data_IF_424407759085
#
_entry.id   IF_424407759085
#
_cell.length_a   1.000
_cell.length_b   1.000
_cell.length_c   1.000
_cell.angle_alpha   90.00
_cell.angle_beta   90.00
_cell.angle_gamma   90.00
#
_symmetry.space_group_name_H-M   'P 1'
#
loop_
_entity.id
_entity.type
_entity.pdbx_description
1 polymer ?
#
# COMPACT_ATOMS: atom_id res chain seq x y z
N UNK A 1 24.54 -38.30 -48.09
CA UNK A 1 25.23 -38.42 -46.83
C UNK A 1 25.29 -37.40 -45.92
N UNK A 2 24.30 -36.41 -45.15
CA UNK A 2 24.68 -34.89 -45.00
C UNK A 2 24.24 -34.89 -43.54
N UNK A 3 25.01 -35.09 -42.45
CA UNK A 3 24.92 -35.56 -41.27
C UNK A 3 24.56 -34.17 -40.52
N UNK A 4 23.37 -34.34 -39.76
CA UNK A 4 22.58 -33.60 -39.25
C UNK A 4 22.49 -32.96 -37.81
N UNK A 5 23.86 -32.18 -37.29
CA UNK A 5 23.68 -31.90 -36.03
C UNK A 5 22.93 -30.95 -35.30
N UNK A 6 22.92 -31.47 -34.42
CA UNK A 6 21.15 -31.11 -33.79
C UNK A 6 21.82 -29.82 -32.59
N UNK A 7 21.59 -28.71 -32.84
CA UNK A 7 22.02 -27.56 -32.33
C UNK A 7 21.07 -27.55 -30.91
N UNK A 8 21.66 -27.69 -30.00
CA UNK A 8 20.98 -27.62 -28.40
C UNK A 8 20.95 -26.66 -27.67
N UNK A 9 19.85 -25.56 -27.43
CA UNK A 9 19.71 -24.55 -26.94
C UNK A 9 19.97 -24.53 -25.81
N UNK A 10 21.39 -23.69 -24.91
CA UNK A 10 22.27 -23.75 -24.22
C UNK A 10 20.94 -22.97 -23.47
N UNK A 11 20.61 -23.77 -21.96
CA UNK A 11 19.89 -22.43 -21.11
C UNK A 11 20.76 -21.49 -20.77
N UNK A 12 20.56 -20.49 -21.00
CA UNK A 12 21.37 -18.96 -20.72
C UNK A 12 21.42 -19.20 -18.86
N UNK A 13 22.55 -18.91 -17.86
CA UNK A 13 22.36 -18.88 -16.94
C UNK A 13 21.67 -17.73 -15.95
N UNK A 14 20.93 -17.90 -15.48
CA UNK A 14 19.84 -16.84 -14.39
C UNK A 14 20.70 -16.16 -13.70
N UNK A 15 21.70 -15.40 -13.74
CA UNK A 15 22.65 -14.70 -13.15
C UNK A 15 21.40 -13.77 -12.20
N UNK A 16 21.10 -14.23 -11.29
CA UNK A 16 20.24 -13.72 -9.92
C UNK A 16 21.37 -12.31 -9.69
N UNK A 17 21.33 -11.13 -10.05
CA UNK A 17 21.60 -10.13 -9.65
C UNK A 17 20.70 -9.57 -8.16
N UNK A 18 22.47 -9.57 -7.38
CA UNK A 18 22.27 -9.47 -5.31
C UNK A 18 21.90 -7.71 -5.08
N UNK A 19 20.63 -7.93 -6.13
CA UNK A 19 19.41 -6.76 -5.53
C UNK A 19 18.36 -7.68 -4.46
N UNK A 20 18.35 -6.96 -3.22
CA UNK A 20 17.70 -7.75 -2.03
C UNK A 20 15.74 -7.59 -3.21
N UNK A 21 15.29 -8.47 -3.33
CA UNK A 21 13.77 -8.72 -3.85
C UNK A 21 13.17 -8.74 -2.47
N UNK A 22 13.03 -7.53 -1.70
CA UNK A 22 12.70 -7.12 -0.38
C UNK A 22 11.43 -5.56 -0.75
N UNK A 23 10.65 -5.69 -0.23
CA UNK A 23 9.59 -4.00 0.10
C UNK A 23 10.37 -3.30 1.73
N UNK A 24 10.02 -2.37 1.96
CA UNK A 24 10.20 -2.12 2.48
C UNK A 24 8.65 -0.96 2.89
N UNK A 25 7.99 -1.35 3.68
CA UNK A 25 7.22 -0.22 4.18
C UNK A 25 6.93 0.64 4.98
N UNK A 26 6.55 1.61 5.21
CA UNK A 26 7.04 2.43 6.00
C UNK A 26 5.87 3.17 6.67
N UNK A 27 5.36 3.49 7.93
CA UNK A 27 4.34 3.89 8.45
C UNK A 27 3.81 3.78 9.72
N UNK A 28 2.55 3.95 10.01
CA UNK A 28 2.38 3.84 11.48
C UNK A 28 1.46 2.49 11.53
N UNK A 29 1.72 2.04 12.80
CA UNK A 29 0.93 0.38 13.20
C UNK A 29 0.24 0.94 14.71
N UNK A 30 -0.86 0.66 15.26
CA UNK A 30 -1.40 1.10 15.87
C UNK A 30 -2.28 -0.28 16.57
N UNK A 31 -3.20 0.33 17.72
CA UNK A 31 -4.27 -0.31 18.13
C UNK A 31 -5.40 0.26 17.88
N UNK A 32 -6.41 -0.69 16.95
CA UNK A 32 -7.70 0.38 16.97
C UNK A 32 -8.65 -0.04 17.99
N UNK A 33 -9.30 0.37 18.47
CA UNK A 33 -10.21 0.54 19.81
C UNK A 33 -11.09 0.35 19.35
N UNK A 34 -12.44 -0.61 19.42
CA UNK A 34 -13.65 0.26 18.60
C UNK A 34 -14.74 -0.01 20.35
N UNK A 35 -15.00 1.03 20.84
CA UNK A 35 -16.01 1.49 22.23
C UNK A 35 -17.19 2.03 21.96
N UNK A 36 -18.11 1.89 22.45
CA UNK A 36 -19.70 1.73 22.64
C UNK A 36 -20.17 2.20 24.19
N UNK A 37 -20.43 3.57 24.00
CA UNK A 37 -20.85 4.10 25.20
C UNK A 37 -19.46 4.07 26.45
N UNK A 38 -18.74 4.12 26.28
CA UNK A 38 -17.26 4.30 27.11
C UNK A 38 -16.38 2.44 27.44
N UNK A 39 -17.27 1.59 27.04
CA UNK A 39 -16.50 0.28 26.92
C UNK A 39 -16.08 0.05 25.75
N UNK A 40 -14.77 -0.69 26.03
CA UNK A 40 -14.27 -1.54 24.65
C UNK A 40 -14.58 -2.53 24.23
N UNK A 41 -15.35 -2.78 23.05
CA UNK A 41 -16.06 -4.16 22.60
C UNK A 41 -14.66 -4.93 22.10
N UNK A 42 -13.84 -4.71 21.38
CA UNK A 42 -12.21 -4.88 20.93
C UNK A 42 -11.01 -4.22 20.88
N UNK A 43 -9.94 -4.83 21.00
CA UNK A 43 -8.84 -4.46 20.64
C UNK A 43 -8.03 -4.91 19.33
N UNK A 44 -7.77 -3.96 18.04
CA UNK A 44 -6.98 -5.19 17.09
C UNK A 44 -5.77 -4.32 16.22
N UNK A 45 -5.01 -5.32 15.70
CA UNK A 45 -4.01 -4.31 15.57
C UNK A 45 -4.04 -3.74 13.96
N UNK A 46 -3.63 -2.91 13.46
CA UNK A 46 -4.08 -1.89 12.64
C UNK A 46 -3.22 -0.91 11.96
N UNK A 47 -3.77 -0.05 10.86
CA UNK A 47 -2.80 0.68 10.41
C UNK A 47 -2.79 0.52 8.82
N UNK A 48 -2.62 1.43 8.26
CA UNK A 48 -3.22 1.19 6.22
C UNK A 48 -1.67 0.63 6.26
N UNK A 49 -0.45 1.03 6.59
CA UNK A 49 1.05 0.55 5.88
C UNK A 49 1.20 -0.47 6.44
N UNK A 50 0.70 -1.11 7.37
CA UNK A 50 0.93 -2.27 8.70
C UNK A 50 0.02 -3.48 7.76
N UNK A 51 -1.06 -3.11 7.27
CA UNK A 51 -1.87 -3.91 6.00
C UNK A 51 -1.21 -4.31 5.06
N UNK A 52 -0.89 -3.85 4.29
CA UNK A 52 0.05 -3.56 3.34
C UNK A 52 1.18 -4.41 3.40
N UNK A 53 2.10 -4.28 4.55
CA UNK A 53 3.15 -4.98 4.74
C UNK A 53 2.49 -6.32 5.01
N UNK A 54 1.69 -6.97 5.92
CA UNK A 54 1.01 -8.26 6.15
C UNK A 54 0.60 -8.63 4.66
N UNK A 55 0.06 -7.89 4.03
CA UNK A 55 -0.66 -8.58 2.69
C UNK A 55 0.47 -8.67 1.72
N UNK A 56 1.39 -8.42 1.45
CA UNK A 56 2.82 -8.29 0.24
C UNK A 56 3.51 -9.58 0.88
N UNK A 57 3.60 -9.84 2.68
CA UNK A 57 4.15 -10.87 3.48
C UNK A 57 2.99 -12.08 2.86
N UNK A 58 1.84 -12.46 3.15
CA UNK A 58 0.46 -12.95 2.21
C UNK A 58 0.89 -13.38 1.04
N UNK A 59 1.37 -12.54 0.13
CA UNK A 59 1.36 -12.82 -1.04
C UNK A 59 2.96 -13.30 -1.38
N UNK A 60 3.49 -13.98 -0.36
CA UNK A 60 5.03 -14.48 -0.31
C UNK A 60 6.12 -13.31 -1.02
N UNK A 61 6.01 -12.27 -0.62
CA UNK A 61 7.17 -11.19 -0.51
C UNK A 61 7.56 -11.04 0.65
N UNK A 62 9.09 -11.04 0.46
CA UNK A 62 9.82 -10.16 1.79
C UNK A 62 9.45 -9.00 1.99
N UNK A 63 9.10 -8.46 3.29
CA UNK A 63 9.00 -7.30 3.77
C UNK A 63 9.27 -7.35 5.07
N UNK A 64 10.27 -6.08 5.04
CA UNK A 64 10.82 -5.16 6.24
C UNK A 64 9.59 -3.81 6.00
N UNK A 65 9.42 -4.16 7.94
CA UNK A 65 8.27 -2.75 8.63
C UNK A 65 8.77 -1.69 9.24
N UNK A 66 9.03 -0.54 8.90
CA UNK A 66 9.37 0.47 9.67
C UNK A 66 8.49 1.04 10.09
N UNK A 67 8.33 1.25 11.03
CA UNK A 67 7.30 1.80 12.55
C UNK A 67 7.92 2.74 13.19
N UNK A 68 7.27 3.09 14.45
CA UNK A 68 7.09 3.49 15.43
C UNK A 68 6.45 3.41 16.62
N UNK A 69 6.82 2.11 17.24
CA UNK A 69 5.78 1.64 18.26
C UNK A 69 6.17 1.73 20.12
N UNK A 70 5.85 1.71 21.27
CA UNK A 70 6.80 1.71 22.51
C UNK A 70 7.26 0.33 22.59
N UNK A 71 7.79 0.25 23.71
CA UNK A 71 7.80 -0.88 24.51
C UNK A 71 7.04 -1.47 25.48
N UNK A 72 5.51 -1.51 24.94
CA UNK A 72 4.67 -2.00 25.93
C UNK A 72 3.86 -3.04 25.36
N UNK A 73 2.79 -3.18 26.00
CA UNK A 73 2.16 -4.17 25.94
C UNK A 73 1.68 -4.43 24.66
N UNK A 74 0.90 -3.54 23.55
CA UNK A 74 0.47 -3.14 22.38
C UNK A 74 1.24 -3.85 21.33
N UNK A 75 2.97 -2.22 21.97
CA UNK A 75 3.65 -2.56 21.02
C UNK A 75 4.08 -4.15 20.41
N UNK A 76 4.21 -5.08 21.68
CA UNK A 76 4.47 -6.36 22.07
C UNK A 76 3.54 -7.06 20.94
N UNK A 77 3.05 -6.43 20.96
CA UNK A 77 1.32 -7.58 20.20
C UNK A 77 1.76 -7.26 18.48
N UNK A 78 1.75 -6.02 18.33
CA UNK A 78 1.98 -5.54 16.96
C UNK A 78 3.02 -6.43 16.51
N UNK A 79 4.26 -6.59 17.47
CA UNK A 79 5.43 -7.07 17.13
C UNK A 79 5.22 -8.66 16.72
N UNK A 80 4.35 -9.13 17.73
CA UNK A 80 3.91 -10.89 17.12
C UNK A 80 3.26 -10.12 16.40
N UNK A 81 2.59 -9.95 16.19
CA UNK A 81 1.57 -9.59 14.53
C UNK A 81 2.11 -9.96 13.46
N UNK A 82 2.91 -8.78 13.33
CA UNK A 82 3.63 -8.95 12.04
C UNK A 82 4.56 -10.21 12.30
N UNK A 83 5.12 -10.13 13.14
CA UNK A 83 5.97 -12.18 12.74
C UNK A 83 5.61 -13.03 12.89
N UNK A 84 3.98 -13.17 13.16
CA UNK A 84 3.34 -14.17 12.92
C UNK A 84 3.10 -14.30 11.13
N UNK A 85 2.96 -13.66 10.63
CA UNK A 85 2.27 -12.44 9.43
C UNK A 85 3.82 -12.74 8.27
N UNK A 86 4.69 -13.29 9.27
CA UNK A 86 5.90 -13.32 7.70
C UNK A 86 6.32 -11.89 7.77
N UNK A 87 6.67 -10.51 8.30
CA UNK A 87 6.97 -9.34 8.08
C UNK A 87 7.97 -9.34 9.04
N UNK A 88 9.09 -8.48 8.50
CA UNK A 88 10.40 -8.32 9.82
C UNK A 88 10.26 -6.83 9.88
N UNK A 89 10.12 -6.31 11.44
CA UNK A 89 10.16 -5.54 11.99
C UNK A 89 11.46 -4.91 11.80
N UNK A 90 11.69 -3.96 11.06
CA UNK A 90 12.90 -3.15 10.35
C UNK A 90 13.58 -2.55 12.40
N UNK A 91 14.81 -2.49 12.67
CA UNK A 91 15.54 -2.10 13.42
C UNK A 91 15.44 -0.55 13.40
N UNK A 92 15.44 -0.26 14.77
CA UNK A 92 14.66 1.39 14.80
C UNK A 92 13.71 1.81 15.17
N UNK A 93 12.44 0.91 14.79
CA UNK A 93 10.86 0.89 15.04
C UNK A 93 10.56 1.07 16.36
N UNK A 94 11.13 0.55 17.04
CA UNK A 94 10.71 0.42 18.88
C UNK A 94 11.11 1.61 19.38
N UNK A 95 11.19 2.64 20.20
CA UNK A 95 10.99 3.94 20.58
C UNK A 95 9.90 4.39 20.84
N UNK A 96 9.31 4.28 20.20
CA UNK A 96 7.59 5.39 20.94
C UNK A 96 7.82 5.67 22.59
N UNK A 97 7.41 6.56 23.01
CA UNK A 97 7.00 6.79 24.31
C UNK A 97 5.76 5.49 24.93
N UNK A 98 4.90 5.29 24.03
CA UNK A 98 3.56 3.96 24.08
C UNK A 98 3.23 4.34 22.45
N UNK A 99 2.67 2.71 21.99
CA UNK A 99 2.30 2.58 21.29
C UNK A 99 0.89 3.34 20.79
N UNK A 100 1.00 3.71 19.71
CA UNK A 100 -0.68 4.32 19.12
C UNK A 100 -1.53 4.18 18.94
N UNK A 101 -2.72 4.37 19.35
CA UNK A 101 -4.27 4.02 19.14
C UNK A 101 -5.01 4.85 18.09
N UNK A 102 -5.76 4.40 17.73
CA UNK A 102 -7.12 4.74 17.13
C UNK A 102 -8.21 4.20 18.02
N UNK A 103 -8.96 5.34 18.63
CA UNK A 103 -10.90 4.63 19.03
C UNK A 103 -11.42 4.98 18.53
N UNK A 104 -12.60 4.01 17.81
CA UNK A 104 -13.28 4.48 17.18
C UNK A 104 -14.48 3.95 17.88
N UNK A 105 -15.64 5.71 18.40
CA UNK A 105 -16.61 5.30 19.40
C UNK A 105 -17.55 5.43 18.72
N UNK A 106 -18.50 4.40 18.64
CA UNK A 106 -19.80 4.15 17.78
C UNK A 106 -20.70 4.75 18.72
N UNK A 107 -21.85 5.97 17.42
CA UNK A 107 -22.99 6.25 18.55
C UNK A 107 -24.06 5.21 18.43
N UNK A 108 -25.24 5.53 19.03
CA UNK A 108 -26.55 4.85 18.82
C UNK A 108 -27.56 4.57 17.60
N UNK A 109 -26.10 5.16 16.43
CA UNK A 109 -26.63 5.05 14.84
C UNK A 109 -25.58 4.06 14.47
N UNK A 110 -24.47 3.41 15.18
CA UNK A 110 -23.64 2.95 14.53
C UNK A 110 -22.55 3.67 13.68
N UNK A 111 -22.45 5.44 13.78
CA UNK A 111 -21.28 5.95 12.74
C UNK A 111 -20.51 6.29 14.32
N UNK A 112 -18.81 6.19 13.44
CA UNK A 112 -18.19 6.11 13.96
C UNK A 112 -16.90 7.59 14.25
N UNK A 113 -16.90 7.93 15.61
CA UNK A 113 -16.09 9.23 15.77
C UNK A 113 -14.84 8.30 16.49
N UNK A 114 -13.42 9.13 15.20
CA UNK A 114 -12.34 8.55 16.01
C UNK A 114 -11.81 9.68 16.62
N UNK A 115 -10.74 8.99 17.97
CA UNK A 115 -9.81 9.46 18.24
C UNK A 115 -8.09 9.31 18.38
N UNK A 116 -7.29 9.69 17.64
CA UNK A 116 -6.19 9.26 17.85
C UNK A 116 -5.18 9.86 18.73
N UNK A 117 -4.13 8.58 19.65
CA UNK A 117 -3.33 8.84 20.55
C UNK A 117 -2.35 8.55 19.71
N UNK A 118 -1.79 9.59 19.06
CA UNK A 118 -0.12 8.65 18.33
C UNK A 118 1.20 9.67 18.52
N UNK A 119 2.04 9.17 18.56
CA UNK A 119 3.25 9.97 17.87
C UNK A 119 4.15 9.14 17.02
N UNK A 120 3.98 10.08 15.87
CA UNK A 120 4.65 9.50 15.02
C UNK A 120 6.22 10.02 14.68
N UNK A 121 7.41 9.45 14.85
CA UNK A 121 8.78 9.46 14.35
C UNK A 121 9.57 8.24 13.80
N UNK A 122 11.00 8.27 13.21
CA UNK A 122 11.26 7.77 12.96
C UNK A 122 13.01 7.48 13.62
N UNK A 123 13.41 6.24 13.11
CA UNK A 123 15.41 6.46 14.13
C UNK A 123 15.59 6.89 12.93
N UNK A 124 16.82 7.73 13.39
CA UNK A 124 17.65 8.60 12.52
C UNK A 124 18.77 7.49 11.76
N UNK A 125 18.04 7.31 10.72
CA UNK A 125 19.52 6.56 10.34
C UNK A 125 19.21 4.25 10.11
N UNK A 126 18.07 4.19 9.81
CA UNK A 126 18.02 1.89 10.45
C UNK A 126 18.48 1.32 10.07
N UNK A 127 19.57 1.73 8.92
CA UNK A 127 20.49 0.91 8.52
C UNK A 127 20.03 0.12 7.36
N UNK A 128 18.74 0.16 7.09
CA UNK A 128 18.22 -0.52 5.56
C UNK A 128 19.04 -0.26 4.32
N UNK A 129 18.77 -1.72 3.99
CA UNK A 129 19.31 -1.68 2.50
C UNK A 129 18.16 -1.07 1.21
N UNK A 130 18.89 -1.09 0.51
CA UNK A 130 17.76 -0.36 -1.01
C UNK A 130 16.72 -1.77 -1.23
N UNK A 131 15.42 -1.23 -1.01
CA UNK A 131 14.45 -2.62 -1.56
C UNK A 131 14.30 -2.57 -2.64
N UNK A 132 13.33 -3.14 -3.26
CA UNK A 132 12.59 -3.15 -4.66
C UNK A 132 11.53 -2.49 -4.73
N UNK A 133 10.70 -2.41 -3.75
CA UNK A 133 9.79 -0.96 -3.47
C UNK A 133 9.90 -0.50 -2.29
N UNK A 134 9.50 0.27 -2.32
CA UNK A 134 9.14 1.62 -0.70
C UNK A 134 7.92 1.77 -1.09
N UNK A 135 7.03 1.75 0.47
CA UNK A 135 5.72 1.55 0.40
C UNK A 135 5.56 2.65 1.55
N UNK A 136 4.61 3.62 1.32
CA UNK A 136 4.39 4.79 2.41
C UNK A 136 2.91 5.18 2.11
N UNK A 137 2.34 5.75 3.43
CA UNK A 137 1.12 6.88 3.21
C UNK A 137 0.30 7.29 4.54
N UNK A 138 -0.76 7.62 4.63
CA UNK A 138 -1.81 7.72 5.50
C UNK A 138 -0.68 8.65 6.54
N UNK A 139 -1.14 8.30 7.61
CA UNK A 139 -0.62 9.16 8.71
C UNK A 139 1.03 9.49 8.77
N UNK A 140 1.67 8.67 8.29
CA UNK A 140 3.23 8.63 7.99
C UNK A 140 3.43 9.70 7.20
N UNK A 141 2.64 9.93 6.47
CA UNK A 141 3.39 11.47 5.28
C UNK A 141 2.55 12.31 5.79
N UNK A 142 1.79 12.70 6.65
CA UNK A 142 0.94 13.62 7.56
C UNK A 142 1.55 14.48 8.50
N UNK A 143 1.58 13.10 9.58
CA UNK A 143 2.26 13.88 10.90
C UNK A 143 3.55 14.00 11.29
N UNK A 144 3.98 15.07 11.64
CA UNK A 144 5.32 15.89 11.84
C UNK A 144 5.52 15.17 13.37
N UNK A 145 6.90 15.25 14.00
CA UNK A 145 8.25 15.17 12.97
C UNK A 145 8.17 14.14 12.05
N UNK A 146 7.28 12.91 11.84
CA UNK A 146 7.99 11.50 11.62
C UNK A 146 7.51 11.88 9.45
N UNK A 147 6.85 12.90 9.27
CA UNK A 147 6.64 12.90 7.76
C UNK A 147 7.91 13.19 6.70
N UNK A 148 8.59 14.04 7.97
CA UNK A 148 9.99 14.65 7.12
C UNK A 148 11.08 13.58 7.05
N UNK A 149 11.24 12.33 8.23
CA UNK A 149 12.11 11.67 8.01
C UNK A 149 11.15 10.55 6.58
N UNK A 150 10.61 10.70 6.54
CA UNK A 150 9.26 9.50 5.49
C UNK A 150 9.99 10.46 4.31
N UNK A 151 9.77 11.34 4.04
CA UNK A 151 10.10 12.81 2.68
C UNK A 151 12.13 12.21 2.54
N UNK A 152 12.75 12.27 3.72
CA UNK A 152 14.18 11.59 3.49
C UNK A 152 14.46 10.40 2.96
N UNK A 153 13.92 9.52 3.63
CA UNK A 153 14.02 8.11 3.55
C UNK A 153 13.27 7.70 1.38
N UNK A 154 12.66 8.38 0.92
CA UNK A 154 12.24 8.62 -0.02
C UNK A 154 13.03 8.98 -1.43
N UNK A 155 13.76 9.80 -0.82
CA UNK A 155 14.81 10.45 -1.87
C UNK A 155 15.73 9.81 -1.21
N UNK A 156 16.24 8.74 -0.03
CA UNK A 156 16.97 8.12 0.14
C UNK A 156 16.74 7.29 -0.56
N UNK A 157 16.54 6.52 -0.98
CA UNK A 157 15.86 5.76 -1.92
C UNK A 157 15.28 5.83 -3.13
N UNK A 158 15.69 7.10 -3.82
CA UNK A 158 14.39 7.04 -4.91
C UNK A 158 15.33 7.26 -6.23
N UNK A 159 16.65 6.88 -6.26
CA UNK A 159 17.35 6.29 -7.26
C UNK A 159 17.15 5.04 -7.54
N UNK A 160 17.18 3.82 -6.72
CA UNK A 160 17.17 2.20 -6.84
C UNK A 160 15.85 1.46 -5.93
N UNK A 161 15.22 2.21 -5.46
CA UNK A 161 13.13 1.58 -5.75
C UNK A 161 12.44 1.66 -6.27
N UNK A 162 11.52 1.65 -6.46
CA UNK A 162 9.89 2.21 -7.21
C UNK A 162 9.54 2.63 -5.75
N UNK A 163 8.96 3.94 -5.84
CA UNK A 163 8.50 4.36 -4.91
C UNK A 163 6.70 4.37 -4.96
N UNK A 164 6.19 3.89 -3.68
CA UNK A 164 4.92 3.58 -4.07
C UNK A 164 4.03 4.30 -2.75
N UNK A 165 2.92 5.05 -3.40
CA UNK A 165 1.87 5.81 -2.02
C UNK A 165 0.36 5.93 -2.08
N UNK A 166 0.45 5.48 -0.59
CA UNK A 166 -1.08 5.93 -0.82
C UNK A 166 -1.67 6.83 0.14
N UNK A 167 -2.05 8.03 -0.23
CA UNK A 167 -2.51 9.44 0.63
C UNK A 167 -3.28 8.49 1.77
N UNK A 168 -4.13 8.21 1.71
CA UNK A 168 -5.10 7.30 2.63
C UNK A 168 -6.05 8.22 3.63
N UNK A 169 -6.33 9.80 3.18
CA UNK A 169 -5.74 10.37 4.25
C UNK A 169 -7.08 10.38 5.64
N UNK A 170 -6.43 11.30 6.23
CA UNK A 170 -7.43 11.35 7.60
C UNK A 170 -7.27 12.74 8.02
N UNK A 171 -8.30 13.37 7.56
CA UNK A 171 -8.42 15.24 7.61
C UNK A 171 -7.63 15.44 8.92
N UNK A 172 -8.15 15.36 10.08
CA UNK A 172 -8.37 15.44 11.32
C UNK A 172 -6.44 16.18 11.63
N UNK A 173 -5.36 15.64 10.28
CA UNK A 173 -4.14 16.03 10.85
C UNK A 173 -3.53 16.75 9.96
N UNK A 174 -5.01 17.75 9.16
CA UNK A 174 -4.47 18.58 8.40
C UNK A 174 -5.67 19.87 9.01
N UNK A 175 -4.87 21.51 8.52
CA UNK A 175 -5.73 22.31 9.33
C UNK A 175 -6.74 22.74 7.83
N UNK A 176 -6.54 21.99 6.68
CA UNK A 176 -7.35 22.29 5.92
C UNK A 176 -7.31 21.14 4.25
N UNK A 177 -7.90 21.31 3.86
CA UNK A 177 -7.53 20.41 2.11
C UNK A 177 -6.56 21.16 1.41
N UNK A 178 -6.65 22.16 1.69
CA UNK A 178 -5.36 22.92 0.64
C UNK A 178 -3.97 22.32 1.19
N UNK A 179 -4.05 22.83 2.21
CA UNK A 179 -2.64 22.34 3.06
C UNK A 179 -2.23 20.77 2.47
N UNK A 180 -3.24 20.15 3.03
CA UNK A 180 -3.06 18.08 2.62
C UNK A 180 -3.05 18.00 1.37
N UNK A 181 -3.97 18.42 0.08
CA UNK A 181 -3.58 18.44 -1.63
C UNK A 181 -1.99 18.79 -1.62
N UNK A 182 -1.29 20.49 -0.94
CA UNK A 182 0.01 20.66 -1.18
C UNK A 182 1.30 20.06 -0.69
N UNK A 183 0.63 19.24 0.55
CA UNK A 183 1.57 18.38 1.38
C UNK A 183 1.04 16.96 0.37
N UNK A 184 0.37 16.56 -0.27
CA UNK A 184 0.44 14.95 -0.90
C UNK A 184 0.72 15.23 -2.19
N UNK A 185 0.64 16.26 -2.52
CA UNK A 185 1.85 16.51 -4.05
C UNK A 185 2.95 17.13 -3.83
N UNK A 186 3.47 17.11 -2.66
CA UNK A 186 5.11 16.79 -2.37
C UNK A 186 5.32 15.65 -2.30
N UNK A 187 4.84 14.48 -2.13
CA UNK A 187 5.15 13.20 -2.22
C UNK A 187 4.99 12.10 -3.50
N UNK A 188 3.44 12.85 -4.05
CA UNK A 188 3.36 12.47 -5.36
C UNK A 188 4.55 12.65 -6.62
N UNK A 189 4.80 13.96 -5.88
CA UNK A 189 6.40 13.96 -6.67
C UNK A 189 7.21 13.65 -7.13
N UNK A 190 7.42 12.74 -5.54
CA UNK A 190 8.64 11.54 -5.68
C UNK A 190 8.03 10.16 -5.83
N UNK A 191 7.16 10.49 -6.26
CA UNK A 191 6.32 8.55 -6.06
C UNK A 191 6.30 8.14 -8.10
N UNK A 192 6.58 7.14 -7.95
CA UNK A 192 6.62 6.40 -9.23
C UNK A 192 5.12 5.31 -9.62
N UNK A 193 4.54 4.91 -8.49
CA UNK A 193 2.84 4.23 -8.37
C UNK A 193 2.22 5.23 -7.15
N UNK A 194 1.10 6.10 -7.54
CA UNK A 194 -0.20 6.41 -6.72
C UNK A 194 -1.19 5.53 -6.86
N UNK A 195 -2.04 5.20 -5.48
CA UNK A 195 -3.31 4.71 -5.46
C UNK A 195 -3.80 6.06 -4.24
N UNK A 196 -5.17 6.48 -4.82
CA UNK A 196 -6.14 7.04 -3.82
C UNK A 196 -7.61 6.54 -3.82
N UNK A 197 -8.62 6.95 -2.51
CA UNK A 197 -9.92 6.55 -3.18
C UNK A 197 -10.36 7.74 -3.27
N UNK A 198 -11.44 7.80 -4.34
CA UNK A 198 -12.37 8.97 -4.79
C UNK A 198 -12.69 9.92 -4.08
N UNK A 199 -13.42 9.26 -2.26
CA UNK A 199 -13.42 9.97 -0.81
C UNK A 199 -12.05 10.82 -0.91
N UNK A 200 -10.88 10.25 -0.86
CA UNK A 200 -9.79 10.74 -0.73
C UNK A 200 -9.18 12.58 -1.50
N UNK A 201 -9.60 12.21 -2.72
CA UNK A 201 -9.84 12.99 -3.86
C UNK A 201 -10.87 14.25 -3.98
N UNK A 202 -11.87 13.77 -3.51
CA UNK A 202 -12.81 14.76 -3.71
C UNK A 202 -12.72 15.74 -2.27
N UNK A 203 -12.23 15.30 -1.12
CA UNK A 203 -11.87 15.99 -0.27
C UNK A 203 -10.74 16.97 -0.33
N UNK A 204 -9.42 16.29 -1.09
CA UNK A 204 -8.20 17.45 -1.51
C UNK A 204 -8.84 18.41 -2.42
N UNK A 205 -9.57 17.78 -3.47
CA UNK A 205 -9.92 18.80 -4.44
C UNK A 205 -11.59 18.37 -4.45
N UNK A 206 -12.43 19.04 -4.19
CA UNK A 206 -13.69 19.12 -4.08
C UNK A 206 -14.49 19.96 -5.52
N UNK A 207 -13.49 20.69 -6.57
CA UNK A 207 -13.46 20.84 -7.44
C UNK A 207 -13.22 20.32 -8.82
N UNK A 208 -12.28 19.35 -8.66
CA UNK A 208 -11.67 18.51 -9.62
C UNK A 208 -12.52 17.35 -9.48
N UNK A 209 -12.95 16.66 -10.68
CA UNK A 209 -13.33 15.03 -10.68
C UNK A 209 -11.83 13.98 -10.11
N UNK A 210 -12.09 12.86 -9.19
CA UNK A 210 -10.95 12.08 -9.19
C UNK A 210 -10.25 11.62 -10.29
N UNK A 211 -11.12 11.46 -11.40
CA UNK A 211 -9.99 11.51 -12.72
C UNK A 211 -9.45 12.73 -12.71
N UNK A 212 -10.03 13.79 -13.08
CA UNK A 212 -9.22 15.26 -13.32
C UNK A 212 -7.80 15.50 -12.20
N UNK A 213 -7.85 14.78 -11.39
CA UNK A 213 -7.13 14.81 -10.11
C UNK A 213 -6.16 14.11 -10.51
N UNK A 214 -6.07 13.03 -10.86
CA UNK A 214 -5.22 11.51 -11.23
C UNK A 214 -4.72 11.99 -12.11
N UNK A 215 -4.81 12.66 -13.35
CA UNK A 215 -4.53 12.95 -14.46
C UNK A 215 -3.83 14.20 -14.37
N UNK A 216 -3.88 15.35 -13.48
CA UNK A 216 -2.83 16.50 -13.04
C UNK A 216 -2.01 15.60 -12.37
N UNK A 217 -2.16 14.65 -11.05
CA UNK A 217 -1.22 13.85 -10.53
C UNK A 217 -0.05 13.00 -11.18
N UNK A 218 -0.63 12.59 -12.32
CA UNK A 218 0.35 11.53 -13.56
C UNK A 218 1.60 12.90 -13.88
N UNK A 219 0.59 14.05 -14.17
CA UNK A 219 2.16 15.07 -15.16
C UNK A 219 3.36 15.67 -13.87
N UNK A 220 3.02 15.01 -12.62
CA UNK A 220 4.10 15.61 -11.41
C UNK A 220 4.79 14.75 -11.46
N UNK A 221 5.08 13.33 -12.06
CA UNK A 221 5.95 12.68 -12.08
C UNK A 221 5.39 10.66 -12.22
N UNK A 222 4.77 10.67 -11.29
CA UNK A 222 4.32 9.17 -11.28
C UNK A 222 3.91 8.20 -12.70
N UNK A 223 4.24 7.20 -12.78
CA UNK A 223 4.02 5.87 -13.78
C UNK A 223 2.58 5.75 -13.73
N UNK A 224 2.27 5.90 -12.97
CA UNK A 224 0.61 5.36 -12.37
C UNK A 224 -0.09 5.86 -11.28
N UNK A 225 -1.37 6.20 -11.96
CA UNK A 225 -1.98 7.48 -10.60
C UNK A 225 -3.25 6.13 -11.14
N UNK A 226 -3.85 5.80 -9.73
CA UNK A 226 -4.82 4.60 -9.75
C UNK A 226 -5.71 5.02 -8.63
N UNK A 227 -7.51 5.43 -8.89
CA UNK A 227 -8.57 5.55 -7.98
C UNK A 227 -9.36 4.32 -7.63
N UNK A 228 -9.64 4.15 -6.32
CA UNK A 228 -10.69 3.45 -5.94
C UNK A 228 -12.21 3.83 -6.08
N UNK A 229 -12.92 3.43 -6.40
CA UNK A 229 -14.33 4.05 -6.20
C UNK A 229 -15.46 3.34 -5.74
N UNK A 230 -14.78 2.06 -4.58
CA UNK A 230 -15.77 1.43 -3.72
C UNK A 230 -16.22 0.13 -4.62
N UNK A 231 -17.62 -0.05 -4.33
CA UNK A 231 -18.51 -0.70 -5.16
C UNK A 231 -18.23 -0.73 -6.72
N UNK A 232 -18.01 0.66 -6.94
CA UNK A 232 -18.17 0.88 -8.41
C UNK A 232 -16.42 0.83 -9.09
N UNK A 233 -15.92 -0.38 -8.52
CA UNK A 233 -14.96 -0.60 -9.11
C UNK A 233 -13.58 0.49 -9.32
N UNK A 234 -12.93 0.88 -10.11
CA UNK A 234 -11.32 1.28 -9.87
C UNK A 234 -11.15 1.76 -11.46
N UNK A 235 -10.23 2.84 -11.31
CA UNK A 235 -9.52 4.07 -12.51
C UNK A 235 -7.91 3.80 -12.36
N UNK A 236 -7.84 3.77 -13.62
CA UNK A 236 -5.79 4.42 -13.18
C UNK A 236 -5.45 4.80 -14.91
N UNK A 237 -4.43 5.66 -14.47
CA UNK A 237 -4.26 6.22 -15.63
C UNK A 237 -2.86 6.07 -15.31
N UNK A 238 -2.09 5.93 -17.28
CA UNK A 238 -0.59 6.50 -17.35
C UNK A 238 0.24 6.82 -18.74
N UNK A 239 0.77 7.07 -18.86
CA UNK A 239 1.31 7.84 -19.65
C UNK A 239 0.63 6.96 -21.72
N UNK A 240 0.34 5.74 -21.53
CA UNK A 240 -0.19 5.14 -22.73
C UNK A 240 -2.23 5.55 -23.06
N UNK A 241 -2.55 5.68 -21.49
CA UNK A 241 -4.00 5.89 -21.46
C UNK A 241 -4.19 5.38 -20.21
N UNK A 242 -5.96 5.25 -20.20
CA UNK A 242 -6.33 5.00 -19.07
C UNK A 242 -7.12 3.74 -19.18
N UNK A 243 -7.39 3.46 -17.84
CA UNK A 243 -8.16 1.74 -17.73
C UNK A 243 -9.35 2.03 -16.27
N UNK A 244 -10.30 1.25 -16.93
CA UNK A 244 -11.34 1.09 -15.79
C UNK A 244 -11.60 -0.61 -15.60
N UNK A 245 -11.82 -0.49 -14.53
CA UNK A 245 -11.99 -2.12 -14.03
C UNK A 245 -13.33 -2.30 -12.61
N UNK A 246 -14.37 -2.87 -13.40
CA UNK A 246 -15.67 -2.86 -12.23
C UNK A 246 -15.69 -3.54 -10.83
N UNK A 247 -15.57 -2.87 -10.03
CA UNK A 247 -15.61 -4.41 -8.80
C UNK A 247 -15.84 -5.65 -9.02
N UNK A 248 -15.31 -6.31 -8.08
CA UNK A 248 -15.83 -7.97 -8.58
C UNK A 248 -16.88 -8.58 -8.04
N UNK A 249 -17.75 -8.70 -8.25
CA UNK A 249 -18.97 -9.04 -7.23
C UNK A 249 -18.39 -9.52 -6.08
N UNK A 250 -18.60 -9.16 -4.50
CA UNK A 250 -18.23 -9.98 -3.72
C UNK A 250 -19.69 -9.96 -2.40
N UNK A 251 -19.65 -10.63 -1.35
CA UNK A 251 -20.77 -10.49 -0.17
C UNK A 251 -19.98 -9.59 0.62
N UNK A 252 -20.18 -8.13 0.51
CA UNK A 252 -19.39 -7.11 1.57
C UNK A 252 -20.11 -7.32 3.23
N UNK A 253 -18.88 -8.05 4.16
CA UNK A 253 -18.87 -8.23 5.22
C UNK A 253 -18.35 -6.60 5.99
N UNK A 254 -17.43 -6.71 5.51
CA UNK A 254 -16.32 -5.21 6.10
C UNK A 254 -15.56 -4.86 5.27
N UNK A 255 -15.47 -3.61 5.49
CA UNK A 255 -14.62 -2.64 4.25
C UNK A 255 -13.47 -2.19 4.84
N UNK A 256 -13.25 -2.39 5.85
CA UNK A 256 -11.81 -2.14 6.39
C UNK A 256 -10.73 -2.87 5.98
N UNK A 257 -9.43 -2.27 5.18
CA UNK A 257 -8.57 -3.07 4.34
C UNK A 257 -8.95 -2.72 3.01
N UNK A 258 -9.67 -2.64 2.48
CA UNK A 258 -9.81 -2.79 1.20
C UNK A 258 -8.98 -1.88 0.13
N UNK A 259 -8.98 -0.74 0.90
CA UNK A 259 -7.56 -0.11 -0.16
C UNK A 259 -6.17 -0.47 0.07
N UNK A 260 -6.11 -1.18 1.33
CA UNK A 260 -4.81 -1.64 1.44
C UNK A 260 -4.62 -3.06 0.80
N UNK A 261 -5.61 -3.80 0.61
CA UNK A 261 -5.50 -5.24 -0.48
C UNK A 261 -5.38 -5.06 -2.10
N UNK A 262 -5.65 -3.71 -2.17
CA UNK A 262 -5.89 -2.99 -3.10
C UNK A 262 -4.26 -3.05 -4.21
N UNK A 263 -4.11 -1.42 -2.83
CA UNK A 263 -2.75 -1.58 -3.28
C UNK A 263 -1.73 -2.52 -3.32
N UNK A 264 -1.84 -3.43 -2.50
CA UNK A 264 -1.00 -4.71 -2.29
C UNK A 264 -1.38 -5.08 -3.48
N UNK A 265 -2.24 -5.26 -4.11
CA UNK A 265 -2.96 -6.17 -5.06
C UNK A 265 -1.87 -5.74 -6.31
N UNK A 266 -1.52 -4.48 -6.38
CA UNK A 266 -1.24 -3.06 -7.31
C UNK A 266 0.25 -3.63 -7.14
N UNK A 267 1.35 -3.42 -5.93
CA UNK A 267 2.32 -3.97 -6.38
C UNK A 267 2.75 -5.15 -6.01
N UNK A 268 2.16 -6.43 -6.27
CA UNK A 268 2.46 -7.70 -6.19
C UNK A 268 2.55 -7.64 -7.48
N UNK A 269 1.36 -7.36 -8.20
CA UNK A 269 1.05 -7.60 -9.61
C UNK A 269 2.76 -6.71 -10.72
N UNK A 270 3.17 -5.16 -10.29
CA UNK A 270 3.89 -4.78 -10.89
C UNK A 270 5.40 -5.74 -10.28
N UNK A 271 4.86 -6.26 -9.58
CA UNK A 271 6.00 -6.93 -8.95
C UNK A 271 6.23 -8.68 -9.90
N UNK A 272 5.46 -9.22 -9.99
CA UNK A 272 5.17 -10.44 -10.53
C UNK A 272 5.61 -9.88 -12.14
N UNK A 273 5.25 -8.88 -12.82
CA UNK A 273 6.27 -8.42 -14.24
C UNK A 273 7.43 -7.77 -14.43
N UNK A 274 7.73 -7.54 -13.28
CA UNK A 274 9.27 -7.12 -13.01
C UNK A 274 9.71 -6.12 -13.69
N UNK A 275 9.03 -4.90 -12.67
CA UNK A 275 8.42 -3.69 -13.15
C UNK A 275 8.73 -2.71 -11.84
N UNK A 276 9.04 -3.44 -10.88
CA UNK A 276 9.31 -2.59 -9.68
C UNK A 276 11.34 -2.55 -9.45
N UNK A 277 11.77 -1.26 -8.99
CA UNK A 277 13.17 -1.22 -8.69
C UNK A 277 13.21 0.11 -9.35
N UNK A 278 14.73 1.13 -9.25
CA UNK A 278 15.14 1.77 -9.94
C UNK A 278 15.32 2.12 -11.37
N UNK A 279 16.37 0.42 -11.72
CA UNK A 279 16.45 0.45 -12.61
C UNK A 279 15.39 -0.13 -14.20
N UNK A 280 14.22 -0.57 -13.10
CA UNK A 280 12.73 -0.39 -14.09
C UNK A 280 12.10 1.07 -14.28
N UNK A 281 12.27 1.25 -14.12
CA UNK A 281 11.47 2.88 -13.81
C UNK A 281 11.21 3.60 -14.93
N UNK A 282 12.26 3.25 -16.28
CA UNK A 282 11.83 3.22 -17.66
C UNK A 282 10.66 2.75 -18.07
N UNK A 283 10.72 1.25 -18.13
CA UNK A 283 9.64 0.51 -18.69
C UNK A 283 8.86 0.35 -17.29
N UNK A 284 8.68 0.78 -16.50
CA UNK A 284 7.45 1.08 -15.38
C UNK A 284 6.62 1.95 -15.98
N UNK A 285 7.31 3.38 -16.70
CA UNK A 285 6.71 4.96 -17.65
C UNK A 285 6.31 4.23 -18.56
N UNK A 286 6.76 2.91 -19.50
CA UNK A 286 6.16 2.40 -20.82
C UNK A 286 5.33 1.90 -20.45
N UNK A 287 4.97 1.84 -19.30
CA UNK A 287 3.32 0.57 -19.05
C UNK A 287 2.15 0.58 -20.45
N UNK A 288 2.06 0.12 -21.09
CA UNK A 288 1.10 -0.46 -21.83
C UNK A 288 -0.02 0.08 -20.89
N UNK A 289 -1.74 0.36 -21.56
CA UNK A 289 -2.92 0.72 -20.63
C UNK A 289 -3.32 -0.88 -20.84
N UNK A 290 -2.97 -1.73 -21.68
CA UNK A 290 -3.85 -3.48 -21.87
C UNK A 290 -2.65 -4.15 -20.74
N UNK A 291 -1.40 -3.46 -19.91
CA UNK A 291 -0.87 -4.14 -19.15
C UNK A 291 -1.57 -3.63 -17.84
N UNK A 292 -1.69 -2.37 -17.77
CA UNK A 292 -2.56 -1.61 -16.74
C UNK A 292 -3.75 -2.56 -16.45
N UNK A 293 -4.36 -2.70 -17.19
CA UNK A 293 -5.78 -3.42 -16.69
C UNK A 293 -5.43 -4.58 -16.45
N UNK A 294 -4.47 -5.43 -16.64
CA UNK A 294 -4.61 -6.66 -15.95
C UNK A 294 -4.28 -6.79 -14.65
N UNK A 295 -2.91 -5.12 -14.38
CA UNK A 295 -2.47 -5.27 -12.72
C UNK A 295 -3.32 -4.62 -11.95
N UNK A 296 -4.68 -4.03 -12.52
CA UNK A 296 -6.16 -3.31 -12.06
C UNK A 296 -6.58 -4.48 -11.82
N UNK A 297 -7.07 -5.65 -12.77
CA UNK A 297 -7.57 -6.72 -11.84
C UNK A 297 -7.12 -7.42 -10.87
N UNK A 298 -5.90 -7.37 -10.88
CA UNK A 298 -4.92 -8.24 -9.33
C UNK A 298 -5.51 -6.95 -8.47
N UNK A 299 -5.42 -6.21 -8.75
CA UNK A 299 -5.47 -5.19 -7.40
C UNK A 299 -7.19 -5.40 -7.20
N UNK A 300 -8.07 -5.12 -8.05
CA UNK A 300 -9.58 -5.16 -7.47
C UNK A 300 -9.87 -6.59 -6.90
N UNK A 301 -9.44 -7.96 -7.52
CA UNK A 301 -9.60 -8.97 -6.81
C UNK A 301 -8.92 -9.50 -5.62
N UNK A 302 -8.06 -8.89 -5.10
CA UNK A 302 -7.33 -8.36 -3.54
C UNK A 302 -8.53 -7.69 -2.98
N UNK A 303 -9.05 -6.73 -3.24
CA UNK A 303 -9.95 -6.23 -2.64
C UNK A 303 -11.16 -6.24 -2.14
N UNK A 304 -11.67 -7.34 -3.24
CA UNK A 304 -13.13 -8.02 -3.38
C UNK A 304 -12.77 -9.51 -2.00
N UNK A 305 -11.31 -9.69 -2.41
CA UNK A 305 -11.88 -10.93 -1.19
C UNK A 305 -11.41 -10.58 0.25
N UNK A 306 -10.73 -9.66 -0.01
CA UNK A 306 -10.84 -8.68 1.45
C UNK A 306 -11.96 -8.28 2.39
N UNK A 307 -13.34 -7.55 1.44
CA UNK A 307 -14.59 -6.88 1.56
C UNK A 307 -15.37 -8.18 2.20
N UNK A 308 -14.92 -9.70 1.82
CA UNK A 308 -16.10 -10.72 1.84
C UNK A 308 -15.79 -11.05 3.60
N UNK A 309 -14.45 -10.60 4.18
CA UNK A 309 -14.47 -11.13 5.42
C UNK A 309 -13.92 -9.54 6.60
N UNK A 310 -14.22 -9.90 7.70
CA UNK A 310 -14.35 -9.26 8.98
C UNK A 310 -12.79 -9.05 9.04
N UNK A 311 -12.99 -7.47 9.42
CA UNK A 311 -11.22 -6.78 9.53
C UNK A 311 -10.64 -6.65 8.10
N UNK A 312 -9.35 -6.12 8.59
CA UNK A 312 -8.62 -6.24 7.04
C UNK A 312 -7.96 -7.64 7.15
N UNK A 313 -8.77 -8.29 6.58
CA UNK A 313 -8.01 -10.05 6.87
C UNK A 313 -7.33 -10.37 4.86
N UNK A 314 -6.52 -9.70 4.66
CA UNK A 314 -5.82 -9.49 3.30
C UNK A 314 -6.20 -10.74 2.72
N UNK A 315 -5.75 -11.42 1.70
CA UNK A 315 -5.98 -12.95 0.50
C UNK A 315 -4.39 -13.34 0.64
N UNK A 316 -3.84 -14.66 1.13
CA UNK A 316 -2.91 -14.63 0.93
C UNK A 316 -3.09 -15.38 -0.73
N UNK A 317 -1.47 -16.11 -1.06
CA UNK A 317 -1.41 -16.10 -2.97
C UNK A 317 -2.52 -17.46 -3.28
N UNK A 318 -2.35 -18.55 -2.61
CA UNK A 318 -3.47 -19.54 -2.61
C UNK A 318 -4.70 -19.06 -2.69
N UNK A 319 -4.99 -18.38 -1.69
CA UNK A 319 -6.24 -17.95 -2.07
C UNK A 319 -6.74 -16.78 -3.16
N UNK A 320 -5.95 -16.01 -3.27
CA UNK A 320 -6.02 -14.99 -4.86
C UNK A 320 -5.93 -15.88 -6.20
N UNK A 321 -4.96 -16.87 -6.21
CA UNK A 321 -4.98 -17.97 -7.40
C UNK A 321 -6.29 -18.53 -7.34
N UNK A 322 -6.81 -19.25 -6.81
CA UNK A 322 -7.93 -20.01 -6.97
C UNK A 322 -9.01 -18.87 -6.91
N UNK A 323 -9.47 -18.11 -6.87
CA UNK A 323 -10.01 -16.84 -7.23
C UNK A 323 -10.32 -16.29 -8.34
N UNK A 324 -9.07 -15.93 -9.26
CA UNK A 324 -8.32 -15.79 -10.55
C UNK A 324 -8.96 -17.13 -11.49
N UNK A 325 -8.42 -18.31 -10.72
CA UNK A 325 -8.74 -19.07 -11.77
C UNK A 325 -10.27 -19.64 -12.18
N UNK A 326 -11.22 -19.48 -10.97
CA UNK A 326 -12.42 -19.15 -11.34
C UNK A 326 -13.24 -18.07 -11.87
N UNK A 327 -12.66 -16.76 -12.38
CA UNK A 327 -12.85 -15.94 -12.94
C UNK A 327 -13.00 -16.16 -14.60
N UNK A 328 -11.56 -16.70 -14.83
CA UNK A 328 -11.16 -17.35 -16.18
C UNK A 328 -11.79 -18.52 -16.42
N UNK A 329 -12.28 -19.32 -15.67
CA UNK A 329 -12.89 -20.46 -16.33
C UNK A 329 -12.02 -21.89 -16.49
N UNK A 330 -10.98 -21.98 -15.34
CA UNK A 330 -10.39 -22.78 -15.61
C UNK A 330 -10.66 -23.58 -14.44
#
# INVERSE_FOLDING_TARGET
>A
MIDATSDTLGSLPHRRSAMTDTALVVGEALIDIVQHEGQALGEHVGGSPLNVAVGLALLGRRVEFLTWIGDDRRGRRVADYLHDSGVDLAEGSVGASRTATARAELDGKGSATYQFDIEWQLSPNPGLRAPLVLHTGSIATALEPGCDAVAELIDANAATSTISFDPNIRSVFFEDAEEALSRMETVVTRSDVVKASDEDMRWLDPHSSPEELAARWLTLGPSIVAVTFGAHGSFAICADGDERIPAYPAEVVDTVGAGDAFMTGLIDALWDLGLLGGRRRGQLRDIRADVLREVLKVAALSAALTVARPGAALPDRATRDRAANRLTGD
#
